data_IF_398175800758
#
_entry.id   IF_398175800758
#
_cell.length_a   1.000
_cell.length_b   1.000
_cell.length_c   1.000
_cell.angle_alpha   90.00
_cell.angle_beta   90.00
_cell.angle_gamma   90.00
#
_symmetry.space_group_name_H-M   'P 1'
#
loop_
_entity.id
_entity.type
_entity.pdbx_description
1 polymer ?
#
# COMPACT_ATOMS: atom_id res chain seq x y z
N UNK A 1 -11.40 48.10 56.11
CA UNK A 1 -10.77 46.05 55.35
C UNK A 1 -10.29 46.45 53.79
N UNK A 2 -9.26 46.50 53.85
CA UNK A 2 -8.80 46.79 52.79
C UNK A 2 -7.73 45.07 52.11
N UNK A 3 -8.13 44.33 51.74
CA UNK A 3 -7.74 43.27 51.37
C UNK A 3 -6.34 43.30 49.68
N UNK A 4 -5.27 43.16 49.99
CA UNK A 4 -4.48 43.10 49.55
C UNK A 4 -4.11 42.39 47.89
N UNK A 5 -4.02 43.00 46.53
CA UNK A 5 -3.92 42.07 45.68
C UNK A 5 -2.60 40.91 45.50
N UNK A 6 -2.71 40.27 45.81
CA UNK A 6 -1.20 39.56 45.38
C UNK A 6 -1.37 38.84 43.85
N UNK A 7 -0.30 39.67 43.17
CA UNK A 7 0.24 40.09 42.18
C UNK A 7 0.51 38.19 41.13
N UNK A 8 -0.03 37.82 40.25
CA UNK A 8 1.12 36.83 39.64
C UNK A 8 2.24 37.30 38.71
N UNK A 9 3.02 36.83 39.39
CA UNK A 9 4.67 37.42 39.10
C UNK A 9 4.43 35.83 37.80
N UNK A 10 4.54 36.44 36.70
CA UNK A 10 4.94 35.54 35.28
C UNK A 10 6.64 35.03 35.41
N UNK A 11 6.29 33.62 35.40
CA UNK A 11 7.18 32.72 35.81
C UNK A 11 8.16 33.27 34.35
N UNK A 12 10.03 33.31 34.89
CA UNK A 12 10.74 33.29 33.52
C UNK A 12 10.46 32.59 32.53
N UNK A 13 10.78 33.40 30.92
CA UNK A 13 10.44 32.38 30.26
C UNK A 13 11.72 31.41 29.64
N UNK A 14 13.15 31.53 30.42
CA UNK A 14 14.10 30.57 30.77
C UNK A 14 13.64 29.14 31.20
N UNK A 15 12.55 29.11 32.48
CA UNK A 15 12.28 28.16 33.06
C UNK A 15 10.85 27.67 32.52
N UNK A 16 10.35 28.14 31.54
CA UNK A 16 9.50 27.82 30.41
C UNK A 16 10.47 27.23 29.51
N UNK A 17 11.18 27.45 29.18
CA UNK A 17 11.89 26.55 27.98
C UNK A 17 12.88 25.39 28.79
N UNK A 18 13.40 25.80 29.71
CA UNK A 18 13.77 24.27 30.63
C UNK A 18 12.99 23.50 30.82
N UNK A 19 11.65 23.59 31.54
CA UNK A 19 10.69 22.61 31.37
C UNK A 19 9.87 21.94 30.43
N UNK A 20 10.04 22.65 28.95
CA UNK A 20 9.49 22.14 27.32
C UNK A 20 10.96 21.61 27.23
N UNK A 21 11.96 21.87 27.59
CA UNK A 21 13.12 21.03 26.95
C UNK A 21 13.55 19.91 27.61
N UNK A 22 13.25 19.94 29.39
CA UNK A 22 13.13 18.30 30.12
C UNK A 22 12.09 17.48 29.96
N UNK A 23 11.08 17.55 28.68
CA UNK A 23 10.64 16.45 28.46
C UNK A 23 10.83 15.93 26.89
N UNK A 24 12.38 15.77 27.35
CA UNK A 24 12.66 15.27 26.23
C UNK A 24 11.94 13.83 25.18
N UNK A 25 11.34 14.56 23.97
CA UNK A 25 10.35 13.64 23.16
C UNK A 25 10.57 11.92 23.01
N UNK A 26 10.12 11.38 24.00
CA UNK A 26 10.11 9.95 23.66
C UNK A 26 8.70 9.86 22.75
N UNK A 27 9.08 9.81 21.43
CA UNK A 27 8.14 9.50 20.05
C UNK A 27 7.33 8.44 20.68
N UNK A 28 5.84 7.89 20.63
CA UNK A 28 5.70 6.62 21.43
C UNK A 28 5.66 5.75 20.01
N UNK A 29 6.71 4.16 21.11
CA UNK A 29 7.19 3.55 19.51
C UNK A 29 6.22 3.20 18.55
N UNK A 30 4.74 3.48 19.18
CA UNK A 30 3.78 3.09 18.19
C UNK A 30 3.58 3.76 16.83
N UNK A 31 4.15 4.98 16.99
CA UNK A 31 4.06 5.89 16.22
C UNK A 31 5.27 5.63 14.80
N UNK A 32 6.41 5.10 15.25
CA UNK A 32 7.42 4.30 14.75
C UNK A 32 6.99 2.98 13.49
N UNK A 33 6.65 3.69 12.21
CA UNK A 33 6.43 2.52 11.45
C UNK A 33 8.02 2.08 11.30
N UNK A 34 8.74 1.79 11.57
CA UNK A 34 9.93 0.97 11.17
C UNK A 34 9.83 -0.16 12.61
N UNK A 35 9.04 0.31 14.09
CA UNK A 35 8.39 -0.56 15.00
C UNK A 35 8.30 -1.86 14.46
N UNK A 36 8.91 -3.20 15.17
CA UNK A 36 8.42 -4.24 15.23
C UNK A 36 6.80 -4.63 14.77
N UNK A 37 6.00 -3.71 15.55
CA UNK A 37 4.65 -3.79 15.84
C UNK A 37 3.72 -3.06 14.74
N UNK A 38 4.48 -2.52 13.14
CA UNK A 38 4.18 -1.91 12.35
C UNK A 38 4.67 -2.08 10.87
N UNK A 39 5.53 -3.29 11.54
CA UNK A 39 6.20 -3.66 10.22
C UNK A 39 6.02 -4.23 9.09
N UNK A 40 4.75 -4.99 9.34
CA UNK A 40 3.95 -5.47 8.78
C UNK A 40 2.72 -5.24 8.44
N UNK A 41 2.50 -3.30 8.34
CA UNK A 41 1.93 -2.74 7.61
C UNK A 41 3.10 -1.86 6.93
N UNK A 42 4.17 -1.31 7.03
CA UNK A 42 5.12 -0.86 6.17
C UNK A 42 5.20 -1.62 5.47
N UNK A 43 5.61 -3.31 5.04
CA UNK A 43 5.99 -4.02 4.53
C UNK A 43 4.39 -4.14 3.44
N UNK A 44 2.94 -4.16 3.83
CA UNK A 44 2.22 -4.37 3.06
C UNK A 44 1.73 -3.00 1.97
N UNK A 45 2.59 -1.86 2.85
CA UNK A 45 2.30 -0.42 1.72
C UNK A 45 3.66 -0.73 0.79
N UNK A 46 5.04 -1.02 1.13
CA UNK A 46 5.90 -1.34 0.10
C UNK A 46 5.31 -2.50 -0.79
N UNK A 47 4.77 -3.63 -0.69
CA UNK A 47 4.66 -4.59 -1.28
C UNK A 47 3.60 -4.18 -2.53
N UNK A 48 2.23 -3.29 -2.16
CA UNK A 48 1.29 -2.81 -2.89
C UNK A 48 1.94 -2.09 -3.84
N UNK A 49 2.66 -0.91 -3.43
CA UNK A 49 3.30 -0.11 -4.10
C UNK A 49 3.96 -0.57 -5.62
N UNK A 50 5.17 -1.70 -5.04
CA UNK A 50 6.16 -2.27 -5.66
C UNK A 50 5.14 -3.10 -7.09
N UNK A 51 4.03 -3.51 -6.52
CA UNK A 51 3.55 -4.48 -7.13
C UNK A 51 2.47 -4.08 -8.19
N UNK A 52 1.93 -2.78 -8.30
CA UNK A 52 0.78 -1.92 -9.16
C UNK A 52 1.76 -1.80 -10.24
N UNK A 53 3.41 -1.55 -9.58
CA UNK A 53 4.27 -0.78 -11.27
C UNK A 53 4.69 -1.63 -11.43
N UNK A 54 5.59 -2.96 -11.05
CA UNK A 54 5.97 -3.86 -11.68
C UNK A 54 5.01 -4.51 -12.48
N UNK A 55 3.67 -4.52 -12.64
CA UNK A 55 3.06 -5.74 -12.91
C UNK A 55 2.17 -4.88 -14.31
N UNK A 56 2.46 -3.44 -13.95
CA UNK A 56 2.30 -2.41 -15.71
C UNK A 56 2.91 -2.36 -16.58
N UNK A 57 4.03 -2.15 -16.43
CA UNK A 57 4.79 -2.51 -17.59
C UNK A 57 4.72 -3.72 -18.36
N UNK A 58 4.93 -4.70 -17.99
CA UNK A 58 5.24 -6.11 -18.38
C UNK A 58 3.82 -6.55 -19.32
N UNK A 59 2.64 -6.44 -18.18
CA UNK A 59 1.26 -6.51 -18.94
C UNK A 59 0.67 -5.36 -20.02
N UNK A 60 1.07 -4.58 -20.07
CA UNK A 60 0.91 -3.81 -21.28
C UNK A 60 1.51 -4.17 -22.59
N UNK A 61 2.96 -4.09 -22.71
CA UNK A 61 3.87 -5.27 -23.46
C UNK A 61 3.30 -6.24 -23.79
N UNK A 62 3.25 -7.32 -22.80
CA UNK A 62 2.23 -8.49 -23.52
C UNK A 62 0.97 -8.58 -24.10
N UNK A 63 0.00 -7.64 -23.27
CA UNK A 63 -1.10 -7.63 -24.56
C UNK A 63 -0.70 -7.14 -25.81
N UNK A 64 0.15 -6.33 -26.02
CA UNK A 64 0.56 -5.96 -27.38
C UNK A 64 1.16 -6.69 -28.28
N UNK A 65 2.24 -6.97 -27.31
CA UNK A 65 3.42 -7.69 -28.58
C UNK A 65 2.94 -9.36 -28.73
N UNK A 66 2.39 -9.95 -27.61
CA UNK A 66 2.02 -11.55 -27.29
C UNK A 66 0.39 -11.74 -27.69
N UNK A 67 -0.32 -11.21 -27.26
CA UNK A 67 -1.79 -11.36 -27.30
C UNK A 67 -2.21 -10.43 -28.59
N UNK A 68 -1.75 -9.77 -29.25
CA UNK A 68 -1.77 -8.85 -30.14
C UNK A 68 -3.54 -8.29 -30.11
N UNK A 69 -3.49 -8.02 -28.93
CA UNK A 69 -4.92 -7.29 -28.52
C UNK A 69 -4.80 -5.86 -29.05
N UNK A 70 -6.45 -5.51 -29.68
CA UNK A 70 -6.58 -4.49 -30.39
C UNK A 70 -6.73 -3.36 -29.42
N UNK A 71 -6.58 -2.40 -29.21
CA UNK A 71 -6.41 -1.05 -28.61
C UNK A 71 -7.82 -0.93 -27.81
N UNK A 72 -8.87 -1.11 -28.59
CA UNK A 72 -10.60 -1.37 -28.15
C UNK A 72 -10.02 -2.19 -26.68
N UNK A 73 -9.92 -3.58 -27.25
CA UNK A 73 -9.52 -4.21 -25.78
C UNK A 73 -8.34 -3.98 -24.87
N UNK A 74 -7.63 -3.20 -25.23
CA UNK A 74 -6.64 -3.01 -24.19
C UNK A 74 -7.27 -1.96 -23.17
N UNK A 75 -7.77 -1.12 -23.56
CA UNK A 75 -8.62 0.15 -22.40
C UNK A 75 -9.42 -0.97 -21.56
N UNK A 76 -10.53 -1.69 -22.42
CA UNK A 76 -11.57 -2.88 -21.66
C UNK A 76 -11.00 -3.56 -20.39
N UNK A 77 -9.86 -3.76 -20.39
CA UNK A 77 -8.77 -4.51 -19.29
C UNK A 77 -8.45 -3.52 -18.34
N UNK A 78 -8.28 -2.05 -19.18
CA UNK A 78 -7.52 -1.17 -18.01
C UNK A 78 -9.03 -0.41 -17.30
N UNK A 79 -10.58 -0.59 -17.95
CA UNK A 79 -11.37 -0.38 -17.14
C UNK A 79 -11.24 -1.40 -16.31
N UNK A 80 -11.61 -3.10 -16.45
CA UNK A 80 -11.85 -4.25 -15.49
C UNK A 80 -10.68 -4.25 -14.93
N UNK A 81 -9.31 -3.55 -14.26
CA UNK A 81 -8.08 -3.27 -13.45
C UNK A 81 -9.24 -1.97 -12.64
N UNK A 82 -9.46 -1.15 -13.20
CA UNK A 82 -9.97 -0.55 -12.17
C UNK A 82 -11.38 0.00 -11.34
N UNK A 83 -12.14 -1.20 -11.99
CA UNK A 83 -13.47 -1.02 -11.24
C UNK A 83 -13.23 -1.94 -10.15
N UNK A 84 -12.39 -2.70 -9.35
CA UNK A 84 -12.55 -3.12 -8.22
C UNK A 84 -12.21 -2.27 -7.03
N UNK A 85 -11.59 -1.11 -7.87
CA UNK A 85 -10.93 -0.27 -6.54
C UNK A 85 -12.52 0.86 -6.23
N UNK A 86 -13.64 0.62 -6.70
CA UNK A 86 -14.96 1.38 -6.86
C UNK A 86 -14.99 0.27 -4.85
N UNK A 87 -14.81 -1.19 -5.13
CA UNK A 87 -15.57 -1.91 -3.94
C UNK A 87 -14.75 -1.46 -2.94
N UNK A 88 -13.38 -0.54 -2.54
CA UNK A 88 -12.71 -0.41 -1.46
C UNK A 88 -13.99 -0.62 -0.09
N UNK A 89 -14.93 0.24 -0.09
CA UNK A 89 -15.69 0.67 1.14
C UNK A 89 -16.29 -1.16 1.27
N UNK A 90 -16.32 -1.73 0.15
CA UNK A 90 -17.37 -3.37 0.49
C UNK A 90 -16.35 -4.04 1.45
N UNK A 91 -14.93 -3.97 1.27
CA UNK A 91 -13.82 -4.87 1.87
C UNK A 91 -13.80 -4.15 3.43
N UNK A 92 -13.54 -3.09 3.69
CA UNK A 92 -13.52 -2.27 4.55
C UNK A 92 -14.84 -2.79 5.69
N UNK A 93 -16.32 -2.34 5.34
CA UNK A 93 -16.87 -2.76 5.90
C UNK A 93 -17.04 -4.33 6.24
N UNK A 94 -16.63 -5.61 5.77
CA UNK A 94 -16.35 -6.65 5.56
C UNK A 94 -15.50 -6.91 6.49
N UNK A 95 -14.49 -5.96 6.55
CA UNK A 95 -13.44 -6.57 7.55
C UNK A 95 -13.87 -6.13 9.22
N UNK A 96 -14.91 -5.18 9.09
CA UNK A 96 -15.52 -4.36 10.45
C UNK A 96 -16.53 -5.62 10.97
N UNK A 97 -17.52 -6.16 10.05
CA UNK A 97 -18.12 -6.99 10.58
C UNK A 97 -18.19 -8.58 10.89
N UNK A 98 -16.99 -9.10 10.38
CA UNK A 98 -16.76 -10.20 10.13
C UNK A 98 -15.33 -10.62 10.57
N UNK A 99 -15.05 -10.70 12.08
CA UNK A 99 -14.10 -10.85 12.73
C UNK A 99 -13.55 -12.33 12.28
N UNK A 100 -12.29 -12.54 11.85
CA UNK A 100 -11.85 -13.99 11.28
C UNK A 100 -10.79 -14.61 12.68
N UNK A 101 -11.57 -15.76 13.09
CA UNK A 101 -10.68 -16.16 14.57
C UNK A 101 -10.27 -14.89 15.44
N UNK A 102 -11.36 -14.19 15.77
CA UNK A 102 -11.33 -13.04 16.24
C UNK A 102 -10.40 -11.83 16.07
N UNK A 103 -9.80 -12.12 15.26
CA UNK A 103 -8.87 -10.70 14.67
C UNK A 103 -9.10 -10.36 13.23
N UNK A 104 -9.42 -8.89 13.06
CA UNK A 104 -10.39 -8.09 12.03
C UNK A 104 -9.74 -7.79 10.95
N UNK A 105 -8.45 -7.70 11.02
CA UNK A 105 -7.76 -7.05 10.09
C UNK A 105 -6.37 -7.75 9.39
N UNK A 106 -6.21 -8.81 9.82
CA UNK A 106 -4.35 -9.54 9.98
C UNK A 106 -4.79 -10.65 9.00
N UNK A 107 -6.27 -11.42 9.03
CA UNK A 107 -6.35 -12.49 8.50
C UNK A 107 -6.84 -11.75 6.88
N UNK A 108 -7.51 -11.26 6.80
CA UNK A 108 -8.02 -10.17 5.70
C UNK A 108 -6.84 -9.84 4.61
N UNK A 109 -6.01 -9.12 5.36
CA UNK A 109 -4.53 -9.02 4.59
C UNK A 109 -3.66 -10.00 4.13
N UNK A 110 -3.65 -11.31 5.09
CA UNK A 110 -3.59 -12.61 4.16
C UNK A 110 -4.10 -13.02 3.12
N UNK A 111 -5.07 -13.21 3.51
CA UNK A 111 -6.22 -14.00 2.33
C UNK A 111 -6.09 -13.23 0.84
N UNK A 112 -5.98 -11.80 1.25
CA UNK A 112 -5.48 -10.59 -0.43
C UNK A 112 -4.27 -10.86 -1.10
N UNK A 113 -3.65 -11.22 -0.11
CA UNK A 113 -2.40 -11.33 -0.89
C UNK A 113 -1.50 -12.69 -1.47
N UNK A 114 -2.78 -13.81 -0.77
CA UNK A 114 -3.14 -15.10 -1.40
C UNK A 114 -3.30 -14.83 -2.26
N UNK A 115 -5.04 -14.54 -2.28
CA UNK A 115 -5.77 -14.46 -3.67
C UNK A 115 -4.91 -13.92 -4.58
N UNK A 116 -4.18 -12.64 -4.43
CA UNK A 116 -3.15 -11.86 -5.64
C UNK A 116 -2.37 -13.12 -6.30
N UNK A 117 -1.74 -13.58 -5.33
CA UNK A 117 -0.40 -14.26 -5.77
C UNK A 117 -0.97 -16.24 -6.58
N UNK A 118 -1.72 -15.93 -6.14
CA UNK A 118 -3.09 -17.39 -6.85
C UNK A 118 -3.50 -16.79 -8.11
N UNK A 119 -4.00 -15.46 -8.28
CA UNK A 119 -4.31 -15.63 -9.60
C UNK A 119 -3.42 -15.28 -10.21
N UNK A 120 -2.53 -14.64 -9.95
CA UNK A 120 -1.14 -14.81 -11.35
C UNK A 120 -0.93 -15.96 -11.27
N UNK A 121 -0.38 -17.15 -10.46
CA UNK A 121 -0.14 -18.05 -10.63
C UNK A 121 -0.56 -18.98 -11.74
N UNK A 122 -2.31 -18.65 -11.10
CA UNK A 122 -3.09 -19.72 -11.86
C UNK A 122 -2.47 -19.27 -13.50
N UNK A 123 -2.56 -17.93 -14.03
CA UNK A 123 -2.11 -17.17 -15.31
C UNK A 123 -0.99 -18.17 -15.83
N UNK A 124 -0.45 -18.21 -15.22
CA UNK A 124 1.63 -18.56 -15.05
C UNK A 124 1.20 -20.30 -15.90
N UNK A 125 0.46 -20.79 -14.66
CA UNK A 125 0.36 -22.40 -14.71
C UNK A 125 -0.36 -22.97 -16.12
N UNK A 126 -1.56 -21.98 -16.33
CA UNK A 126 -2.61 -22.64 -17.68
C UNK A 126 -2.17 -22.58 -18.58
N UNK A 127 -1.07 -22.33 -19.53
CA UNK A 127 -1.00 -21.57 -20.57
C UNK A 127 -1.45 -21.28 -21.57
N UNK A 128 -3.14 -20.83 -21.18
CA UNK A 128 -4.02 -20.21 -22.19
C UNK A 128 -3.68 -19.13 -22.38
N UNK A 129 -2.98 -18.69 -23.49
CA UNK A 129 -3.22 -17.30 -24.27
C UNK A 129 -4.53 -16.53 -24.69
N UNK A 130 -5.17 -16.54 -23.74
CA UNK A 130 -6.46 -15.66 -23.77
C UNK A 130 -6.32 -14.53 -22.99
N UNK A 131 -7.05 -13.66 -23.89
CA UNK A 131 -7.31 -12.44 -23.65
C UNK A 131 -8.62 -11.97 -22.04
N UNK A 132 -9.83 -12.59 -22.57
CA UNK A 132 -10.11 -12.76 -21.54
C UNK A 132 -9.63 -13.82 -19.77
N UNK A 133 -9.24 -14.36 -20.15
CA UNK A 133 -8.67 -15.44 -19.29
C UNK A 133 -7.84 -14.11 -18.61
N UNK A 134 -7.02 -13.76 -19.12
CA UNK A 134 -5.71 -12.69 -18.22
C UNK A 134 -6.31 -11.62 -17.66
N UNK A 135 -7.59 -11.13 -18.37
CA UNK A 135 -8.62 -10.29 -17.89
C UNK A 135 -9.17 -10.58 -16.53
N UNK A 136 -9.64 -11.89 -16.12
CA UNK A 136 -10.58 -12.12 -15.39
C UNK A 136 -9.25 -12.72 -14.41
N UNK A 137 -8.03 -12.98 -14.35
CA UNK A 137 -6.50 -13.39 -13.54
C UNK A 137 -6.30 -11.70 -12.52
N UNK A 138 -6.74 -10.99 -13.74
CA UNK A 138 -6.22 -9.19 -13.06
C UNK A 138 -7.45 -9.05 -12.55
N UNK A 139 -8.67 -8.94 -12.75
CA UNK A 139 -9.70 -8.80 -12.15
C UNK A 139 -9.60 -9.08 -10.47
N UNK A 140 -9.58 -10.68 -10.58
CA UNK A 140 -9.61 -11.39 -9.22
C UNK A 140 -8.59 -10.66 -8.25
N UNK A 141 -7.11 -10.86 -8.93
CA UNK A 141 -5.90 -10.18 -8.47
C UNK A 141 -6.21 -9.11 -7.71
N UNK A 142 -7.07 -8.54 -8.65
CA UNK A 142 -7.16 -7.30 -7.98
C UNK A 142 -8.12 -6.83 -6.95
N UNK A 143 -8.69 -7.42 -6.58
CA UNK A 143 -10.31 -7.52 -5.85
C UNK A 143 -8.49 -8.14 -4.37
N UNK A 144 -8.18 -8.95 -4.18
CA UNK A 144 -7.41 -9.77 -3.71
C UNK A 144 -5.99 -8.19 -2.73
N UNK A 145 -5.52 -7.33 -4.07
CA UNK A 145 -4.75 -5.97 -3.58
C UNK A 145 -5.46 -4.81 -3.17
N UNK A 146 -6.59 -4.70 -3.32
CA UNK A 146 -7.36 -3.53 -2.89
C UNK A 146 -7.88 -4.37 -1.49
N UNK A 147 -8.07 -5.78 -0.83
CA UNK A 147 -8.65 -5.80 -0.17
C UNK A 147 -6.91 -5.76 0.85
N UNK A 148 -5.96 -6.22 0.96
CA UNK A 148 -4.58 -5.65 1.00
C UNK A 148 -4.98 -4.14 1.57
N UNK A 149 -4.61 -3.65 0.49
CA UNK A 149 -4.75 -2.05 0.44
C UNK A 149 -5.80 -1.21 1.64
N UNK A 150 -7.08 -1.44 1.75
CA UNK A 150 -7.72 -1.10 2.43
C UNK A 150 -7.29 -1.42 3.80
N UNK A 151 -7.13 -2.80 4.10
CA UNK A 151 -6.76 -3.34 5.29
C UNK A 151 -5.17 -2.37 6.10
N UNK A 152 -4.52 -2.16 5.26
CA UNK A 152 -3.25 -1.24 5.66
C UNK A 152 -3.52 0.15 6.09
N UNK A 153 -5.00 0.98 5.02
CA UNK A 153 -5.55 2.06 5.46
C UNK A 153 -5.76 2.08 6.57
N UNK A 154 -6.66 0.98 6.92
CA UNK A 154 -7.52 1.14 8.52
C UNK A 154 -6.45 0.95 9.41
N UNK A 155 -5.25 0.00 9.52
CA UNK A 155 -4.78 -0.36 10.38
C UNK A 155 -3.49 1.31 10.47
N UNK A 156 -3.31 1.93 9.17
CA UNK A 156 -2.93 3.15 9.42
C UNK A 156 -3.69 4.38 10.33
N UNK A 157 -4.80 4.27 10.08
CA UNK A 157 -5.52 5.33 10.73
C UNK A 157 -5.45 4.88 12.21
N UNK A 158 -5.54 3.49 12.49
CA UNK A 158 -5.94 2.76 13.94
C UNK A 158 -4.81 3.18 14.67
N UNK A 159 -3.56 3.32 13.74
CA UNK A 159 -1.94 3.60 14.17
C UNK A 159 -2.01 5.60 14.62
N UNK A 160 -2.84 5.92 13.52
CA UNK A 160 -2.34 7.75 13.61
C UNK A 160 -2.92 8.01 14.73
N UNK A 161 -3.89 7.29 15.58
CA UNK A 161 -4.76 7.70 16.64
C UNK A 161 -3.79 8.16 17.96
N UNK A 162 -2.51 7.56 18.16
CA UNK A 162 -1.31 7.41 18.97
C UNK A 162 -0.86 8.75 18.36
N UNK A 163 -0.67 9.49 17.74
CA UNK A 163 0.13 10.46 17.10
C UNK A 163 -0.17 11.52 18.31
N UNK A 164 0.59 12.52 18.51
CA UNK A 164 0.16 13.66 19.09
C UNK A 164 -0.34 14.74 18.24
N UNK A 165 -1.41 15.55 18.81
CA UNK A 165 -2.28 16.75 17.62
C UNK A 165 -1.27 17.29 16.60
N UNK A 166 0.00 18.08 17.17
CA UNK A 166 1.28 18.85 16.57
C UNK A 166 1.93 18.05 15.29
N UNK A 167 1.52 16.62 15.24
CA UNK A 167 1.95 15.81 14.24
C UNK A 167 1.40 14.92 13.81
N UNK A 168 -0.48 14.81 14.01
CA UNK A 168 -1.22 13.85 12.86
C UNK A 168 -1.02 14.16 11.70
N UNK A 169 -0.84 12.65 11.07
CA UNK A 169 -0.53 12.62 9.23
C UNK A 169 0.43 12.34 9.08
N UNK A 170 1.80 12.86 10.07
CA UNK A 170 2.55 12.00 9.75
C UNK A 170 3.15 10.81 9.14
N UNK A 171 2.81 9.71 10.03
CA UNK A 171 2.95 8.20 9.93
C UNK A 171 1.99 7.50 8.40
N UNK A 172 0.91 8.55 8.39
CA UNK A 172 -0.08 8.70 7.12
C UNK A 172 0.77 9.26 5.63
N UNK A 173 1.89 9.88 6.19
CA UNK A 173 2.90 10.60 5.25
C UNK A 173 3.97 9.68 5.03
N UNK A 174 4.30 8.85 5.93
CA UNK A 174 5.51 7.94 5.85
C UNK A 174 5.74 6.87 5.54
N UNK A 175 3.95 6.19 5.39
CA UNK A 175 3.33 4.76 4.46
C UNK A 175 3.28 5.01 3.53
N UNK A 176 2.88 6.07 2.89
CA UNK A 176 2.30 6.57 1.12
C UNK A 176 3.90 6.54 0.28
N UNK A 177 4.69 7.22 1.38
CA UNK A 177 6.42 7.40 1.05
C UNK A 177 6.76 6.37 0.95
N UNK A 178 6.50 5.20 1.54
CA UNK A 178 7.02 3.48 1.56
C UNK A 178 6.54 3.52 0.13
N UNK A 179 5.08 2.95 -0.08
CA UNK A 179 4.40 2.95 -1.07
C UNK A 179 5.03 3.38 -2.15
N UNK A 180 4.97 4.85 -2.45
CA UNK A 180 5.81 5.51 -3.75
C UNK A 180 6.98 4.84 -3.97
N UNK A 181 7.96 4.70 -2.94
CA UNK A 181 9.41 3.97 -3.20
C UNK A 181 9.17 2.80 -3.51
N UNK A 182 8.28 1.85 -3.09
CA UNK A 182 7.86 0.51 -3.60
C UNK A 182 7.58 0.26 -5.15
N UNK A 183 7.04 1.88 -5.29
CA UNK A 183 6.06 2.02 -6.97
C UNK A 183 7.30 2.27 -7.61
N UNK A 184 8.43 3.19 -7.38
CA UNK A 184 9.45 3.62 -7.90
C UNK A 184 10.78 2.56 -8.29
N UNK A 185 10.86 1.10 -7.32
CA UNK A 185 11.70 0.41 -7.67
C UNK A 185 10.65 -1.00 -8.06
N UNK A 186 9.14 -1.11 -8.09
CA UNK A 186 8.15 -1.59 -9.47
C UNK A 186 8.54 -1.60 -10.58
N UNK A 187 8.57 -0.19 -10.36
CA UNK A 187 8.57 0.43 -12.15
C UNK A 187 9.97 0.26 -12.99
N UNK A 188 11.37 0.57 -12.02
CA UNK A 188 12.65 -0.14 -12.83
C UNK A 188 12.45 -1.55 -12.95
N UNK A 189 12.22 -1.94 -11.89
CA UNK A 189 12.07 -3.81 -12.04
C UNK A 189 11.51 -4.45 -13.43
N UNK A 190 10.67 -3.62 -13.41
CA UNK A 190 9.15 -3.71 -15.02
C UNK A 190 9.37 -3.71 -15.84
N UNK A 191 10.30 -2.13 -15.85
CA UNK A 191 11.00 -1.90 -17.04
C UNK A 191 12.45 -2.65 -17.44
N UNK A 192 13.08 -2.87 -16.47
CA UNK A 192 14.32 -3.68 -16.76
C UNK A 192 14.02 -5.25 -17.22
N UNK A 193 12.87 -5.80 -16.73
CA UNK A 193 12.80 -7.42 -17.43
C UNK A 193 11.98 -7.63 -18.86
N UNK A 194 11.44 -6.30 -18.87
CA UNK A 194 10.96 -5.91 -20.62
C UNK A 194 11.87 -5.58 -21.57
N UNK A 195 12.73 -4.85 -21.14
CA UNK A 195 13.68 -4.25 -22.64
C UNK A 195 15.12 -4.68 -22.62
N UNK A 196 15.26 -6.34 -22.68
CA UNK A 196 16.14 -6.83 -22.84
C UNK A 196 17.04 -6.66 -24.15
N UNK A 197 16.11 -6.63 -25.58
CA UNK A 197 17.08 -5.71 -26.66
C UNK A 197 17.73 -4.69 -26.57
N UNK A 198 17.09 -3.44 -25.80
CA UNK A 198 17.89 -2.23 -25.83
C UNK A 198 18.54 -2.12 -24.66
N UNK A 199 18.68 -2.52 -23.27
CA UNK A 199 18.82 -2.32 -22.30
C UNK A 199 20.42 -3.34 -21.90
N UNK A 200 20.40 -4.71 -22.65
CA UNK A 200 21.17 -5.61 -22.51
C UNK A 200 20.49 -6.85 -21.06
N UNK A 201 19.95 -5.89 -20.05
CA UNK A 201 19.56 -7.31 -19.00
C UNK A 201 17.99 -6.91 -19.44
N UNK A 202 17.62 -8.24 -18.99
CA UNK A 202 16.03 -8.40 -18.98
C UNK A 202 15.72 -10.00 -19.61
N UNK A 203 14.25 -10.58 -19.43
CA UNK A 203 14.63 -11.58 -20.51
C UNK A 203 13.86 -11.35 -21.92
N UNK A 204 14.11 -11.92 -22.69
CA UNK A 204 13.30 -11.95 -24.19
C UNK A 204 11.78 -12.08 -23.95
N UNK A 205 11.24 -11.53 -24.53
CA UNK A 205 9.51 -11.56 -24.75
C UNK A 205 9.27 -12.91 -24.85
N UNK A 206 9.90 -14.05 -25.74
CA UNK A 206 9.67 -15.15 -25.79
C UNK A 206 10.06 -16.42 -24.60
N UNK A 207 10.90 -15.67 -23.09
CA UNK A 207 11.46 -16.23 -22.13
C UNK A 207 9.99 -15.91 -21.06
N UNK A 208 9.49 -14.96 -21.51
CA UNK A 208 8.02 -14.08 -20.60
C UNK A 208 6.95 -14.80 -20.92
N UNK A 209 6.58 -15.28 -22.03
CA UNK A 209 5.31 -15.86 -22.85
C UNK A 209 5.76 -17.89 -22.51
#
# INVERSE_FOLDING_TARGET
MSKTEKGYEALPTADIEHVLDGKEHKTDKRCDIFSKSNMAITMSYLTVGLVMSFIQTPLNVYMVKVLNAEPSLQNTIGILQTLPWSLKLVFGFLSDSVPIYGMQRKPYLAIGTVLYSFAFIAYAISGVDSVTFLALCIFVGTLGLIMVDVMADTMCVQRSRFEKEDQRGQMQASFYSVRFAGGVIGAICGASVCNKDTWGVGLTFQQVA
#
